data_IF_528473272636
#
_entry.id   IF_528473272636
#
_cell.length_a   1.000
_cell.length_b   1.000
_cell.length_c   1.000
_cell.angle_alpha   90.00
_cell.angle_beta   90.00
_cell.angle_gamma   90.00
#
_symmetry.space_group_name_H-M   'P 1'
#
loop_
_entity.id
_entity.type
_entity.pdbx_description
1 polymer ?
#
# COMPACT_ATOMS: atom_id res chain seq x y z
N UNK A 1 -16.30 -0.69 13.28
CA UNK A 1 -15.64 -0.72 11.73
C UNK A 1 -15.25 0.34 11.24
N UNK A 2 -14.01 0.20 10.44
CA UNK A 2 -12.90 1.11 9.81
C UNK A 2 -13.63 1.48 8.53
N UNK A 3 -13.91 2.48 7.89
CA UNK A 3 -14.11 2.77 6.63
C UNK A 3 -13.81 2.80 5.41
N UNK A 4 -11.61 2.79 6.19
CA UNK A 4 -10.78 3.16 5.17
C UNK A 4 -9.72 2.36 5.61
N UNK A 5 -8.80 1.90 4.90
CA UNK A 5 -7.44 1.20 5.16
C UNK A 5 -7.80 0.01 4.44
N UNK A 6 -6.60 -1.14 5.54
CA UNK A 6 -7.17 -2.34 4.99
C UNK A 6 -8.29 -2.78 6.35
N UNK A 7 -9.36 -2.79 5.65
CA UNK A 7 -11.23 -3.16 6.03
C UNK A 7 -10.99 -4.96 6.09
N UNK A 8 -9.95 -5.72 5.58
CA UNK A 8 -10.45 -7.59 6.37
C UNK A 8 -8.60 -7.80 6.49
N UNK A 9 -9.14 -8.92 6.82
CA UNK A 9 -7.94 -9.59 7.34
C UNK A 9 -7.08 -10.04 5.90
N UNK A 10 -5.63 -10.03 6.39
CA UNK A 10 -4.82 -10.58 5.46
C UNK A 10 -3.61 -9.74 4.80
N UNK A 11 -2.76 -10.39 4.03
CA UNK A 11 -1.41 -10.07 3.62
C UNK A 11 -1.06 -8.97 2.95
N UNK A 12 -0.26 -7.95 2.96
CA UNK A 12 0.09 -6.86 2.25
C UNK A 12 1.47 -6.73 1.79
N UNK A 13 2.17 -6.08 0.56
CA UNK A 13 2.77 -6.06 0.23
C UNK A 13 3.09 -4.73 -0.03
N UNK A 14 4.27 -3.88 -0.23
CA UNK A 14 4.74 -2.56 -1.02
C UNK A 14 6.16 -3.19 -1.20
N UNK A 15 6.17 -2.65 -2.49
CA UNK A 15 7.32 -3.07 -3.51
C UNK A 15 8.08 -1.69 -4.22
N UNK A 16 8.80 -1.58 -4.24
CA UNK A 16 9.79 -0.36 -5.16
C UNK A 16 10.75 -0.88 -6.35
N UNK A 17 10.12 -1.20 -7.04
CA UNK A 17 11.12 -1.83 -8.52
C UNK A 17 10.57 -3.71 -7.70
N UNK A 18 11.82 -3.83 -7.85
CA UNK A 18 11.95 -5.15 -7.18
C UNK A 18 12.84 -5.31 -5.84
N UNK A 19 12.31 -4.02 -5.02
CA UNK A 19 12.59 -4.07 -3.42
C UNK A 19 11.43 -3.98 -2.81
N UNK A 20 11.01 -4.52 -2.07
CA UNK A 20 10.10 -5.31 -1.04
C UNK A 20 10.53 -3.89 0.12
N UNK A 21 9.43 -2.99 0.21
CA UNK A 21 9.83 -2.10 1.28
C UNK A 21 9.04 -1.90 2.19
N UNK A 22 7.48 -2.85 2.36
CA UNK A 22 6.72 -3.42 3.23
C UNK A 22 6.30 -4.81 3.37
N UNK A 23 5.93 -5.20 4.61
CA UNK A 23 5.38 -6.86 4.24
C UNK A 23 4.40 -7.05 5.66
N UNK A 24 3.11 -7.28 5.64
CA UNK A 24 2.51 -7.71 6.98
C UNK A 24 1.83 -9.17 6.36
N UNK A 25 1.18 -9.72 7.42
CA UNK A 25 0.57 -11.18 6.65
C UNK A 25 -0.46 -11.44 7.41
N UNK A 26 -0.97 -9.89 8.20
CA UNK A 26 -2.25 -9.18 8.57
C UNK A 26 -2.15 -8.01 8.70
N UNK A 27 -2.32 -7.12 7.61
CA UNK A 27 -2.37 -5.58 7.74
C UNK A 27 -3.47 -4.72 8.16
N UNK A 28 -4.56 -5.16 8.14
CA UNK A 28 -5.94 -5.01 9.17
C UNK A 28 -5.34 -4.97 10.47
N UNK A 29 -4.84 -5.82 10.91
CA UNK A 29 -3.92 -5.98 12.55
C UNK A 29 -3.15 -5.13 12.52
N UNK A 30 -2.05 -5.66 11.92
CA UNK A 30 -0.55 -4.47 12.16
C UNK A 30 -0.37 -3.23 11.77
N UNK A 31 -1.52 -2.80 11.09
CA UNK A 31 -1.21 -1.22 10.63
C UNK A 31 -3.16 -0.44 11.09
N UNK A 32 -3.08 -0.52 11.92
CA UNK A 32 -4.23 0.43 12.64
C UNK A 32 -4.26 1.64 12.16
N UNK A 33 -3.62 2.50 12.24
CA UNK A 33 -3.19 3.90 11.74
C UNK A 33 -3.37 3.49 9.92
N UNK A 34 -4.17 4.83 9.70
CA UNK A 34 -3.85 5.64 7.88
C UNK A 34 -3.06 5.83 7.34
N UNK A 35 -1.70 5.90 7.95
CA UNK A 35 -0.15 6.31 8.25
C UNK A 35 1.20 5.38 8.28
N UNK A 36 1.70 4.24 7.03
CA UNK A 36 2.57 4.12 7.43
C UNK A 36 3.99 4.05 6.57
N UNK A 37 4.79 4.56 7.20
CA UNK A 37 6.49 5.02 6.52
C UNK A 37 6.64 4.11 5.89
N UNK A 38 6.82 4.48 4.16
CA UNK A 38 8.08 3.47 3.38
C UNK A 38 9.18 4.42 3.31
N UNK A 39 9.84 3.20 3.08
CA UNK A 39 11.47 3.81 3.23
C UNK A 39 11.19 3.79 1.30
N UNK A 40 12.12 5.02 0.59
CA UNK A 40 11.84 5.04 -1.17
C UNK A 40 13.63 4.90 -1.06
N UNK A 41 14.34 4.92 -0.55
CA UNK A 41 15.69 4.79 -0.23
C UNK A 41 16.01 4.03 -1.95
N UNK A 42 15.32 2.97 -1.68
CA UNK A 42 15.91 2.31 -3.07
C UNK A 42 15.06 2.49 -4.71
N UNK A 43 14.76 3.60 -4.63
CA UNK A 43 14.64 4.39 -5.77
C UNK A 43 15.41 5.04 -6.04
N UNK A 44 16.47 5.02 -7.58
CA UNK A 44 17.03 5.41 -8.29
C UNK A 44 16.99 5.93 -9.71
N UNK A 45 16.09 7.11 -9.56
CA UNK A 45 15.81 7.51 -10.77
C UNK A 45 14.19 7.67 -10.95
N UNK A 46 13.66 6.78 -12.15
CA UNK A 46 12.14 6.78 -12.23
C UNK A 46 12.13 5.15 -11.67
N UNK A 47 11.10 5.46 -11.08
CA UNK A 47 10.93 3.96 -10.10
C UNK A 47 9.15 3.37 -10.02
N UNK A 48 8.56 2.46 -9.75
CA UNK A 48 7.20 2.13 -9.65
C UNK A 48 7.21 1.38 -8.47
N UNK A 49 6.47 1.89 -7.83
CA UNK A 49 5.73 1.67 -6.22
C UNK A 49 4.99 0.43 -6.51
N UNK A 50 4.61 -0.31 -6.51
CA UNK A 50 3.93 -1.02 -6.34
C UNK A 50 3.16 -1.61 -4.95
N UNK A 51 1.66 -1.57 -4.61
CA UNK A 51 1.00 -1.76 -3.38
C UNK A 51 0.23 -3.02 -4.00
N UNK A 52 0.03 -4.01 -2.89
CA UNK A 52 -0.79 -5.14 -3.05
C UNK A 52 -1.46 -5.49 -1.43
N UNK A 53 -2.70 -5.98 -1.83
CA UNK A 53 -3.31 -6.09 -0.58
C UNK A 53 -4.18 -7.74 -0.85
N UNK A 54 -4.15 -8.87 -0.20
CA UNK A 54 -5.45 -9.55 -0.12
C UNK A 54 -6.18 -9.78 0.97
N UNK A 55 -7.27 -9.18 0.94
CA UNK A 55 -8.49 -9.11 1.57
C UNK A 55 -8.88 -10.60 1.77
N UNK A 56 -8.77 -10.78 2.81
CA UNK A 56 -10.10 -12.51 2.69
C UNK A 56 -11.43 -11.99 3.87
N UNK A 57 -12.28 -12.88 3.63
CA UNK A 57 -13.58 -12.86 4.40
C UNK A 57 -13.82 -14.21 4.39
N UNK A 58 -14.15 -14.64 5.46
CA UNK A 58 -15.39 -15.63 5.85
C UNK A 58 -16.71 -14.89 5.49
N UNK A 59 -17.51 -15.74 4.86
CA UNK A 59 -18.73 -15.11 4.74
C UNK A 59 -20.01 -16.74 4.12
N UNK A 60 -20.86 -16.78 4.35
CA UNK A 60 -21.74 -18.12 4.14
C UNK A 60 -21.25 -19.18 3.70
N UNK A 61 -20.22 -19.91 5.56
CA UNK A 61 -19.73 -20.63 5.44
C UNK A 61 -18.48 -21.14 3.75
N UNK A 62 -17.99 -19.74 3.69
CA UNK A 62 -16.96 -19.97 2.40
C UNK A 62 -15.79 -18.93 2.64
N UNK A 63 -14.79 -18.89 2.13
CA UNK A 63 -13.69 -18.05 2.19
C UNK A 63 -13.84 -17.32 0.77
N UNK A 64 -13.78 -15.63 0.79
CA UNK A 64 -13.86 -15.08 0.13
C UNK A 64 -12.78 -13.87 0.02
N UNK A 65 -12.25 -14.16 -1.24
CA UNK A 65 -10.66 -13.33 -1.29
C UNK A 65 -10.76 -12.13 -2.62
N UNK A 66 -10.43 -11.33 -1.99
CA UNK A 66 -10.59 -10.15 -2.57
C UNK A 66 -8.67 -9.29 -2.80
N UNK A 67 -8.71 -9.25 -4.19
CA UNK A 67 -7.30 -8.66 -4.63
C UNK A 67 -7.32 -7.32 -4.81
N UNK A 68 -6.62 -6.47 -3.92
CA UNK A 68 -6.07 -4.84 -4.15
C UNK A 68 -4.74 -4.49 -4.53
N UNK A 69 -4.76 -3.86 -5.73
CA UNK A 69 -3.03 -3.47 -5.81
C UNK A 69 -3.52 -2.07 -6.95
N UNK A 70 -2.42 -1.33 -6.70
CA UNK A 70 -2.04 -0.21 -6.93
C UNK A 70 -0.91 0.04 -7.35
N UNK A 71 -0.14 0.31 -8.91
CA UNK A 71 0.70 1.00 -9.50
C UNK A 71 1.56 2.23 -9.52
N UNK A 72 2.24 3.23 -8.35
CA UNK A 72 2.27 4.46 -8.72
C UNK A 72 3.86 4.73 -8.84
N UNK A 73 3.67 5.27 -10.51
CA UNK A 73 5.33 6.11 -10.68
C UNK A 73 5.68 6.75 -9.90
N UNK A 74 7.15 6.72 -9.65
CA UNK A 74 8.00 7.64 -8.67
C UNK A 74 8.99 8.12 -9.65
N UNK A 75 10.00 9.53 -9.27
CA UNK A 75 10.65 9.94 -9.61
C UNK A 75 11.61 10.23 -8.93
N UNK A 76 12.73 9.94 -8.34
CA UNK A 76 13.88 10.66 -7.39
C UNK A 76 14.47 11.65 -8.01
N UNK A 77 14.73 13.21 -7.59
CA UNK A 77 15.01 14.21 -8.05
C UNK A 77 15.04 15.23 -6.90
N UNK A 78 16.06 15.95 -6.65
CA UNK A 78 16.50 16.66 -5.63
C UNK A 78 15.37 18.11 -5.85
N UNK A 79 14.37 17.91 -6.62
CA UNK A 79 13.33 18.95 -6.74
C UNK A 79 12.40 19.03 -5.69
N UNK A 80 12.44 19.85 -4.92
CA UNK A 80 11.47 20.41 -3.11
C UNK A 80 10.08 20.61 -3.60
N UNK A 81 9.30 20.33 -4.97
CA UNK A 81 8.30 20.83 -5.78
C UNK A 81 7.20 20.06 -5.60
N UNK A 82 7.16 18.69 -5.27
CA UNK A 82 6.04 17.71 -5.69
C UNK A 82 5.99 16.66 -4.40
N UNK A 83 6.70 16.94 -3.28
CA UNK A 83 6.35 15.96 -1.90
C UNK A 83 4.66 16.61 -1.73
N UNK A 84 4.46 17.90 -1.89
CA UNK A 84 2.70 18.26 -1.74
C UNK A 84 1.67 17.56 -1.91
N UNK A 85 2.16 17.22 -3.40
CA UNK A 85 0.50 16.85 -4.53
C UNK A 85 0.84 15.46 -3.88
N UNK A 86 2.02 14.94 -4.05
CA UNK A 86 1.41 13.00 -4.05
C UNK A 86 0.81 12.35 -2.85
N UNK A 87 1.42 13.45 -2.06
CA UNK A 87 0.61 13.30 -0.13
C UNK A 87 -0.76 13.28 -0.14
N UNK A 88 -1.18 14.21 -1.19
CA UNK A 88 -3.15 14.15 -0.96
C UNK A 88 -3.50 13.38 -1.80
N UNK A 89 -3.34 12.47 -2.73
CA UNK A 89 -3.93 11.91 -3.51
C UNK A 89 -3.60 10.27 -3.34
N UNK A 90 -2.87 9.83 -2.37
CA UNK A 90 -3.14 8.77 -1.84
C UNK A 90 -4.35 8.57 -1.03
N UNK A 91 -5.33 9.40 -1.02
CA UNK A 91 -6.63 8.96 -0.53
C UNK A 91 -7.08 7.56 -1.73
N UNK A 92 -6.13 6.44 -2.01
CA UNK A 92 -7.28 5.22 -2.19
C UNK A 92 -8.69 5.51 -1.33
N UNK A 93 -9.55 6.23 -2.66
CA UNK A 93 -11.12 5.57 -2.24
C UNK A 93 -10.62 4.42 -2.26
N UNK A 94 -11.05 4.10 -1.38
CA UNK A 94 -11.84 2.54 -0.80
C UNK A 94 -12.88 3.24 0.02
#
# INVERSE_FOLDING_TARGET
MRSTGYTHDGPCEVWIDNTRVLQGDNCHEKITDKAYTIDYSSCKGTCTLRWYWLGVRFLRNAYSWQVYKACIPLTSGSDSTQQQQQQQQLRLRM
#
